data_IF_735603851487
#
_entry.id   IF_735603851487
#
_cell.length_a   1.000
_cell.length_b   1.000
_cell.length_c   1.000
_cell.angle_alpha   90.00
_cell.angle_beta   90.00
_cell.angle_gamma   90.00
#
_symmetry.space_group_name_H-M   'P 1'
#
loop_
_entity.id
_entity.type
_entity.pdbx_description
1 polymer ?
#
# COMPACT_ATOMS: atom_id res chain seq x y z
N UNK A 1 13.98 -16.58 7.50
CA UNK A 1 13.20 -15.89 5.98
C UNK A 1 12.11 -15.69 6.02
N UNK A 2 11.20 -14.85 6.31
CA UNK A 2 9.61 -15.07 6.44
C UNK A 2 9.71 -14.68 4.69
N UNK A 3 9.00 -15.54 4.38
CA UNK A 3 8.43 -15.95 2.78
C UNK A 3 7.36 -14.71 2.75
N UNK A 4 7.61 -13.71 1.76
CA UNK A 4 7.49 -12.17 1.62
C UNK A 4 5.60 -13.23 1.06
N UNK A 5 4.53 -12.71 1.63
CA UNK A 5 3.25 -13.39 1.71
C UNK A 5 2.80 -12.75 -0.14
N UNK A 6 3.32 -11.72 -0.42
CA UNK A 6 2.87 -11.55 -2.25
C UNK A 6 3.50 -12.77 -3.04
N UNK A 7 4.87 -12.88 -2.87
CA UNK A 7 5.52 -13.67 -3.77
C UNK A 7 4.96 -15.05 -3.30
N UNK A 8 4.27 -15.56 -2.32
CA UNK A 8 3.36 -16.81 -1.97
C UNK A 8 2.28 -16.70 -2.68
N UNK A 9 1.19 -15.65 -2.70
CA UNK A 9 0.22 -15.67 -3.72
C UNK A 9 0.34 -15.67 -5.09
N UNK A 10 1.22 -14.63 -5.59
CA UNK A 10 1.85 -14.67 -6.75
C UNK A 10 2.12 -16.18 -7.69
N UNK A 11 2.98 -17.02 -6.81
CA UNK A 11 3.60 -18.47 -7.01
C UNK A 11 2.30 -19.08 -7.39
N UNK A 12 1.52 -19.27 -6.39
CA UNK A 12 -0.32 -20.24 -6.07
C UNK A 12 -0.77 -19.48 -7.59
N UNK A 13 -1.06 -18.60 -7.68
CA UNK A 13 -1.64 -18.32 -8.83
C UNK A 13 -0.93 -18.35 -10.19
N UNK A 14 0.05 -18.05 -10.13
CA UNK A 14 0.95 -18.93 -11.56
C UNK A 14 0.81 -20.34 -11.54
N UNK A 15 0.83 -21.22 -10.76
CA UNK A 15 0.71 -23.02 -10.56
C UNK A 15 -1.13 -23.00 -10.80
N UNK A 16 -1.48 -22.35 -9.99
CA UNK A 16 -3.14 -22.63 -10.80
C UNK A 16 -3.50 -22.10 -12.04
N UNK A 17 -2.82 -21.34 -12.69
CA UNK A 17 -3.31 -20.32 -13.68
C UNK A 17 -4.52 -19.50 -13.61
N UNK A 18 -4.64 -19.09 -12.79
CA UNK A 18 -5.77 -17.88 -12.49
C UNK A 18 -5.74 -17.15 -11.24
N UNK A 19 -6.38 -15.69 -11.57
CA UNK A 19 -6.83 -14.81 -10.73
C UNK A 19 -7.91 -15.15 -9.78
N UNK A 20 -9.02 -16.11 -9.88
CA UNK A 20 -10.22 -15.76 -9.45
C UNK A 20 -9.72 -17.09 -8.15
N UNK A 21 -10.27 -16.32 -7.17
CA UNK A 21 -9.63 -16.99 -5.55
C UNK A 21 -10.29 -18.22 -5.24
N UNK A 22 -11.94 -18.61 -6.08
CA UNK A 22 -12.28 -20.07 -6.23
C UNK A 22 -11.55 -21.13 -6.48
N UNK A 23 -11.01 -20.47 -8.06
CA UNK A 23 -9.71 -21.57 -8.83
C UNK A 23 -8.71 -21.79 -7.52
N UNK A 24 -8.26 -20.88 -6.90
CA UNK A 24 -7.24 -20.92 -6.15
C UNK A 24 -7.22 -21.90 -5.01
N UNK A 25 -8.26 -21.54 -4.17
CA UNK A 25 -9.23 -22.46 -3.19
C UNK A 25 -9.10 -24.12 -3.80
N UNK A 26 -9.93 -24.20 -4.86
CA UNK A 26 -10.10 -25.40 -5.15
C UNK A 26 -8.34 -26.20 -5.42
N UNK A 27 -7.71 -25.40 -6.57
CA UNK A 27 -6.47 -25.40 -6.06
C UNK A 27 -5.27 -25.74 -4.99
N UNK A 28 -5.61 -25.28 -4.35
CA UNK A 28 -4.84 -25.37 -2.82
C UNK A 28 -5.73 -26.67 -2.14
N UNK A 29 -6.44 -27.12 -2.31
CA UNK A 29 -7.36 -27.92 -1.79
C UNK A 29 -8.00 -27.27 -0.46
N UNK A 30 -8.65 -26.27 -0.58
CA UNK A 30 -9.31 -25.21 0.53
C UNK A 30 -10.74 -25.53 0.44
N UNK A 31 -11.20 -26.10 1.57
CA UNK A 31 -13.12 -25.98 1.47
C UNK A 31 -13.30 -24.62 1.47
N UNK A 32 -14.22 -24.34 0.42
CA UNK A 32 -15.15 -23.32 0.22
C UNK A 32 -16.57 -23.82 1.05
N UNK A 33 -16.80 -22.52 2.12
CA UNK A 33 -18.32 -23.17 2.73
C UNK A 33 -18.85 -21.39 2.79
N UNK A 34 -20.17 -21.50 1.89
CA UNK A 34 -20.80 -20.74 2.13
C UNK A 34 -22.27 -20.48 3.22
N UNK A 35 -22.00 -19.51 3.57
CA UNK A 35 -22.53 -19.22 5.05
C UNK A 35 -23.36 -17.80 4.92
N UNK A 36 -24.62 -17.66 5.84
CA UNK A 36 -25.59 -17.03 6.01
C UNK A 36 -25.12 -16.62 7.53
N UNK A 37 -24.68 -15.30 7.59
CA UNK A 37 -24.48 -15.12 9.23
C UNK A 37 -24.08 -13.02 9.13
N UNK A 38 -23.91 -12.78 10.37
CA UNK A 38 -23.45 -11.53 10.47
C UNK A 38 -21.64 -11.33 10.22
N UNK A 39 -21.03 -12.43 10.08
CA UNK A 39 -19.62 -12.63 9.56
C UNK A 39 -19.54 -12.11 8.33
N UNK A 40 -18.44 -11.24 7.86
CA UNK A 40 -17.89 -11.54 6.20
C UNK A 40 -16.96 -13.28 6.08
N UNK A 41 -16.56 -13.57 6.57
CA UNK A 41 -15.69 -14.40 6.14
C UNK A 41 -14.95 -15.15 7.74
N UNK A 42 -14.73 -16.35 7.64
CA UNK A 42 -13.46 -17.11 8.68
C UNK A 42 -12.52 -18.16 7.93
N UNK A 43 -11.82 -18.32 8.18
CA UNK A 43 -10.60 -18.83 8.33
C UNK A 43 -10.56 -20.56 8.92
N UNK A 44 -10.20 -21.63 8.69
CA UNK A 44 -9.93 -23.03 9.99
C UNK A 44 -9.44 -23.73 9.41
N UNK A 45 -8.26 -24.55 9.86
CA UNK A 45 -7.91 -25.23 10.20
C UNK A 45 -8.58 -26.68 10.51
N UNK A 46 -8.13 -28.10 9.42
CA UNK A 46 -8.78 -29.15 10.04
C UNK A 46 -7.52 -29.78 10.57
N UNK A 47 -7.11 -30.15 11.48
CA UNK A 47 -5.90 -30.33 12.22
C UNK A 47 -5.55 -32.14 11.96
N UNK A 48 -7.32 -32.35 11.82
CA UNK A 48 -7.09 -34.10 11.57
C UNK A 48 -6.87 -34.95 9.91
N UNK A 49 -6.98 -33.87 9.24
CA UNK A 49 -6.94 -34.03 7.76
C UNK A 49 -5.82 -33.22 7.00
N UNK A 50 -4.85 -32.19 7.94
CA UNK A 50 -4.17 -31.31 7.32
C UNK A 50 -4.72 -30.74 5.79
N UNK A 51 -6.14 -30.35 5.96
CA UNK A 51 -6.85 -29.07 5.45
C UNK A 51 -7.05 -28.17 5.74
N UNK A 52 -7.26 -27.13 5.16
CA UNK A 52 -8.25 -25.58 5.65
C UNK A 52 -9.96 -25.87 5.30
N UNK A 53 -10.33 -24.59 5.75
CA UNK A 53 -11.42 -24.31 4.88
C UNK A 53 -11.61 -22.98 5.59
N UNK A 54 -12.64 -22.42 4.50
CA UNK A 54 -12.96 -20.79 4.54
C UNK A 54 -14.14 -20.87 4.14
N UNK A 55 -15.05 -20.24 5.04
CA UNK A 55 -16.44 -19.46 4.77
C UNK A 55 -16.63 -18.33 4.79
N UNK A 56 -17.31 -17.91 3.71
CA UNK A 56 -17.93 -16.75 2.70
C UNK A 56 -19.40 -16.98 3.20
N UNK A 57 -19.48 -15.23 3.18
CA UNK A 57 -21.13 -14.83 3.27
C UNK A 57 -21.37 -14.77 2.17
N UNK A 58 -22.45 -15.75 2.08
CA UNK A 58 -23.23 -15.65 0.63
C UNK A 58 -23.74 -14.09 0.13
N UNK A 59 -24.15 -13.18 0.96
CA UNK A 59 -24.71 -12.40 0.57
C UNK A 59 -24.00 -10.87 0.17
N UNK A 60 -22.61 -11.36 0.62
CA UNK A 60 -21.47 -10.39 -0.10
C UNK A 60 -21.23 -11.01 -1.79
N UNK A 61 -21.20 -9.70 -2.43
CA UNK A 61 -21.15 -9.34 -3.89
C UNK A 61 -20.15 -8.74 -4.39
N UNK A 62 -19.80 -8.91 -5.71
CA UNK A 62 -18.82 -8.30 -6.25
C UNK A 62 -17.12 -8.08 -5.36
N UNK A 63 -17.16 -6.98 -5.49
CA UNK A 63 -16.07 -6.34 -4.98
C UNK A 63 -15.99 -7.03 -3.25
N UNK A 64 -16.70 -6.32 -2.53
CA UNK A 64 -16.62 -7.37 -1.28
C UNK A 64 -16.79 -9.03 -1.04
N UNK A 65 -17.66 -9.51 -1.82
CA UNK A 65 -17.23 -10.82 -1.78
C UNK A 65 -15.68 -11.41 -2.36
N UNK A 66 -15.04 -11.06 -3.74
CA UNK A 66 -13.41 -10.89 -3.69
C UNK A 66 -12.45 -10.72 -2.64
N UNK A 67 -12.94 -9.33 -2.08
CA UNK A 67 -12.18 -8.71 -0.99
C UNK A 67 -12.13 -9.48 0.21
N UNK A 68 -13.34 -10.19 0.64
CA UNK A 68 -13.30 -11.19 1.80
C UNK A 68 -12.67 -12.32 1.39
N UNK A 69 -13.17 -12.93 -0.06
CA UNK A 69 -12.36 -14.32 0.22
C UNK A 69 -11.02 -14.30 -0.17
N UNK A 70 -9.97 -13.37 -1.11
CA UNK A 70 -8.67 -13.14 -0.65
C UNK A 70 -8.09 -12.83 0.28
N UNK A 71 -8.84 -12.43 1.37
CA UNK A 71 -8.79 -12.07 3.24
C UNK A 71 -8.41 -13.14 3.86
N UNK A 72 -9.76 -14.07 3.74
CA UNK A 72 -9.54 -15.54 4.14
C UNK A 72 -8.59 -16.69 3.88
N UNK A 73 -7.90 -16.30 2.41
CA UNK A 73 -7.53 -17.14 2.02
C UNK A 73 -6.13 -16.93 2.37
N UNK A 74 -5.52 -15.35 2.65
CA UNK A 74 -4.40 -14.83 3.43
C UNK A 74 -4.12 -15.46 4.17
N UNK A 75 -5.04 -15.96 5.46
CA UNK A 75 -4.82 -16.08 6.46
C UNK A 75 -4.55 -17.51 6.43
N UNK A 76 -5.12 -18.27 5.37
CA UNK A 76 -4.05 -19.96 4.82
C UNK A 76 -2.90 -20.08 4.92
N UNK A 77 -2.77 -18.68 3.35
CA UNK A 77 -1.65 -19.22 3.45
C UNK A 77 -0.48 -18.46 3.96
N UNK A 78 -0.62 -17.63 4.89
CA UNK A 78 0.21 -17.01 6.11
C UNK A 78 0.08 -17.65 7.36
N UNK A 79 -0.64 -18.87 7.43
CA UNK A 79 -0.68 -19.67 8.33
C UNK A 79 -1.40 -19.48 9.37
N UNK A 80 -1.85 -18.28 9.63
CA UNK A 80 -2.20 -17.31 10.55
C UNK A 80 -3.09 -18.28 11.21
N UNK A 81 -4.16 -19.41 10.80
CA UNK A 81 -4.96 -20.41 11.51
C UNK A 81 -4.15 -21.21 12.09
N UNK A 82 -2.98 -21.11 12.25
CA UNK A 82 -2.26 -22.49 13.11
C UNK A 82 -1.20 -21.80 14.21
N UNK A 83 -1.43 -20.44 14.86
CA UNK A 83 -1.07 -19.73 15.67
C UNK A 83 -1.12 -19.98 16.45
N UNK A 84 -0.51 -19.82 17.82
CA UNK A 84 -1.15 -20.19 19.03
C UNK A 84 -2.14 -19.32 19.85
N UNK A 85 -3.25 -20.51 20.65
CA UNK A 85 -4.25 -19.20 20.48
C UNK A 85 -5.57 -18.91 19.50
N UNK A 86 -5.15 -19.36 18.21
CA UNK A 86 -6.66 -19.36 17.58
C UNK A 86 -7.35 -20.40 17.90
N UNK A 87 -6.83 -21.81 18.14
CA UNK A 87 -7.81 -22.75 18.27
C UNK A 87 -8.27 -23.22 17.02
N UNK A 88 -7.50 -23.24 15.89
CA UNK A 88 -7.60 -23.58 14.16
C UNK A 88 -8.74 -22.60 13.92
N UNK A 89 -9.17 -21.15 14.66
CA UNK A 89 -9.86 -20.32 13.95
C UNK A 89 -9.34 -18.82 13.74
N UNK A 90 -9.65 -18.22 12.73
CA UNK A 90 -9.61 -16.76 12.61
C UNK A 90 -10.79 -16.59 11.86
N UNK A 91 -11.33 -15.47 12.95
CA UNK A 91 -12.47 -14.89 12.31
C UNK A 91 -12.63 -13.27 12.50
N UNK A 92 -13.06 -13.07 11.11
CA UNK A 92 -12.38 -11.18 10.90
C UNK A 92 -14.12 -10.84 10.79
N UNK A 93 -14.43 -10.89 12.39
CA UNK A 93 -15.83 -10.20 12.90
C UNK A 93 -15.80 -8.68 12.48
N UNK A 94 -14.69 -7.77 11.89
CA UNK A 94 -14.79 -6.50 11.57
C UNK A 94 -14.23 -5.88 10.62
N UNK A 95 -14.39 -6.84 9.64
CA UNK A 95 -13.64 -6.03 8.04
C UNK A 95 -14.08 -4.68 8.14
N UNK A 96 -13.59 -3.57 7.80
CA UNK A 96 -13.54 -1.99 7.29
C UNK A 96 -14.84 -1.73 7.78
N UNK A 97 -15.17 -2.24 9.46
CA UNK A 97 -15.32 -1.12 10.28
C UNK A 97 -14.97 -0.04 10.60
N UNK A 98 -15.95 1.14 10.08
CA UNK A 98 -15.88 2.52 9.81
C UNK A 98 -15.47 2.89 11.36
N UNK A 99 -13.78 3.53 11.49
CA UNK A 99 -13.57 4.15 12.73
C UNK A 99 -13.12 3.16 13.85
N UNK A 100 -12.06 2.09 13.44
CA UNK A 100 -11.35 1.30 13.94
C UNK A 100 -10.00 1.97 13.67
N UNK A 101 -9.04 2.48 14.41
CA UNK A 101 -7.91 3.05 14.60
C UNK A 101 -7.07 1.66 13.69
N UNK A 102 -5.89 1.99 12.81
CA UNK A 102 -4.94 1.12 12.47
C UNK A 102 -3.95 0.25 13.31
N UNK A 103 -3.90 1.22 14.60
CA UNK A 103 -2.73 0.75 15.44
C UNK A 103 -3.38 -0.16 16.52
N UNK A 104 -5.01 -0.64 16.59
CA UNK A 104 -5.73 -1.56 17.11
C UNK A 104 -5.67 -2.88 16.66
N UNK A 105 -5.06 -3.00 15.14
CA UNK A 105 -5.48 -4.06 13.78
C UNK A 105 -3.97 -5.21 14.49
N UNK A 106 -4.47 -6.15 14.23
CA UNK A 106 -3.66 -7.26 14.60
C UNK A 106 -2.55 -7.37 13.12
N UNK A 107 -1.17 -7.86 13.68
CA UNK A 107 -0.46 -7.64 11.99
C UNK A 107 -1.02 -8.66 11.05
N UNK A 108 -1.30 -10.50 11.85
CA UNK A 108 -1.94 -10.84 10.48
C UNK A 108 -3.44 -10.44 10.04
N UNK A 109 -4.09 -9.97 10.31
CA UNK A 109 -5.64 -9.22 10.15
C UNK A 109 -5.62 -8.09 9.22
N UNK A 110 -3.88 -7.04 9.12
CA UNK A 110 -3.24 -6.35 8.60
C UNK A 110 -2.76 -6.58 7.17
N UNK A 111 -1.78 -7.64 7.11
CA UNK A 111 -1.38 -8.34 6.32
C UNK A 111 -2.78 -9.10 5.28
N UNK A 112 -3.26 -9.56 5.95
CA UNK A 112 -4.87 -9.88 4.99
C UNK A 112 -5.53 -9.58 4.43
N UNK A 113 -5.71 -7.83 5.09
CA UNK A 113 -6.19 -6.70 4.30
C UNK A 113 -5.21 -6.17 3.06
N UNK A 114 -4.03 -6.39 3.40
CA UNK A 114 -3.04 -5.86 2.42
C UNK A 114 -3.17 -6.51 1.06
N UNK A 115 -3.24 -7.72 1.38
CA UNK A 115 -2.90 -8.63 0.73
C UNK A 115 -4.75 -9.11 -0.41
N UNK A 116 -5.52 -8.66 0.32
CA UNK A 116 -7.25 -8.83 -0.31
C UNK A 116 -7.09 -7.35 -1.06
N UNK A 117 -6.57 -6.33 -0.29
CA UNK A 117 -6.50 -5.24 -1.16
C UNK A 117 -5.91 -4.75 -2.51
N UNK A 118 -4.70 -5.44 -2.45
CA UNK A 118 -4.31 -5.69 -3.73
C UNK A 118 -4.37 -6.89 -4.97
N UNK A 119 -5.31 -7.74 -4.58
CA UNK A 119 -6.03 -8.74 -5.78
C UNK A 119 -7.49 -8.16 -5.71
N UNK A 120 -7.97 -7.25 -5.45
CA UNK A 120 -9.16 -6.87 -5.56
C UNK A 120 -8.91 -5.26 -6.45
N UNK A 121 -8.33 -4.48 -6.16
CA UNK A 121 -8.02 -3.24 -6.66
C UNK A 121 -7.15 -3.79 -7.48
N UNK A 122 -7.17 -3.05 -9.23
CA UNK A 122 -6.52 -2.68 -9.75
C UNK A 122 -5.29 -2.04 -9.74
N UNK A 123 -3.86 -2.53 -9.88
CA UNK A 123 -3.03 -1.46 -10.36
C UNK A 123 -2.39 -0.80 -11.36
N UNK A 124 -3.24 -1.18 -12.03
CA UNK A 124 -3.12 -0.45 -13.60
C UNK A 124 -4.04 0.50 -13.20
N UNK A 125 -5.26 0.39 -12.90
CA UNK A 125 -6.06 1.69 -12.84
C UNK A 125 -5.59 2.35 -11.89
N UNK A 126 -5.19 2.07 -10.51
CA UNK A 126 -4.15 3.20 -9.52
C UNK A 126 -3.20 3.35 -10.00
N UNK A 127 -2.51 2.99 -11.11
CA UNK A 127 -1.57 3.84 -11.73
C UNK A 127 -1.86 4.74 -13.19
N UNK A 128 -3.02 4.23 -13.33
CA UNK A 128 -3.31 5.31 -14.71
C UNK A 128 -4.33 6.79 -13.39
N UNK A 129 -4.94 6.35 -12.98
CA UNK A 129 -5.58 7.90 -12.10
C UNK A 129 -4.77 8.54 -11.39
N UNK A 130 -3.66 7.96 -10.89
CA UNK A 130 -2.68 8.85 -10.06
C UNK A 130 -1.66 9.58 -10.63
N UNK A 131 -1.48 9.25 -12.27
CA UNK A 131 -0.38 9.74 -13.07
C UNK A 131 0.88 8.98 -12.63
N UNK A 132 1.00 7.75 -11.72
CA UNK A 132 2.46 7.29 -11.39
C UNK A 132 3.22 7.22 -12.41
N UNK A 133 2.87 6.91 -13.44
CA UNK A 133 3.49 7.17 -15.18
C UNK A 133 3.78 8.21 -15.28
N UNK A 134 3.17 9.58 -14.81
CA UNK A 134 3.21 10.40 -16.08
C UNK A 134 4.86 10.92 -16.14
N UNK A 135 5.37 11.57 -17.07
CA UNK A 135 6.87 11.72 -17.09
C UNK A 135 7.09 13.18 -15.97
N UNK A 136 6.04 13.91 -16.36
CA UNK A 136 6.12 15.18 -15.80
C UNK A 136 6.04 14.52 -13.48
N UNK A 137 5.20 14.02 -13.36
CA UNK A 137 5.31 13.58 -12.01
C UNK A 137 7.08 12.36 -12.03
N UNK A 138 6.93 12.16 -12.66
CA UNK A 138 8.01 10.99 -12.07
C UNK A 138 9.77 12.15 -12.31
N UNK A 139 9.66 13.21 -12.88
CA UNK A 139 10.55 14.18 -13.25
C UNK A 139 10.41 14.85 -11.47
N UNK A 140 9.05 15.57 -11.91
CA UNK A 140 9.21 15.95 -10.25
C UNK A 140 9.40 15.16 -8.66
N UNK A 141 9.12 14.10 -8.97
CA UNK A 141 9.82 13.28 -7.61
C UNK A 141 11.02 12.71 -8.16
N UNK A 142 11.80 12.77 -9.09
CA UNK A 142 13.34 12.90 -8.76
C UNK A 142 13.86 13.52 -8.65
N UNK A 143 13.74 14.97 -8.87
CA UNK A 143 13.57 16.63 -8.09
C UNK A 143 13.83 16.69 -6.62
N UNK A 144 12.51 16.19 -6.13
CA UNK A 144 12.18 16.23 -4.96
C UNK A 144 12.95 15.56 -3.90
N UNK A 145 13.15 14.18 -4.46
CA UNK A 145 14.66 13.25 -3.94
C UNK A 145 15.52 13.41 -3.96
N UNK A 146 16.46 14.09 -5.11
CA UNK A 146 17.64 14.66 -5.31
C UNK A 146 17.59 15.99 -4.07
N UNK A 147 16.28 16.71 -4.04
CA UNK A 147 16.63 17.90 -3.45
C UNK A 147 16.50 17.87 -1.59
N UNK A 148 16.15 16.33 -1.67
CA UNK A 148 16.24 15.92 -0.06
C UNK A 148 17.58 15.30 0.17
N UNK A 149 17.97 14.33 -0.58
CA UNK A 149 19.51 14.30 -0.47
C UNK A 149 20.40 15.24 -0.19
N UNK A 150 20.56 16.13 -0.82
CA UNK A 150 21.10 16.94 -1.30
C UNK A 150 20.97 17.90 0.32
N UNK A 151 19.79 18.25 0.94
CA UNK A 151 19.51 18.95 1.96
C UNK A 151 20.13 18.04 3.30
N UNK A 152 19.95 16.60 3.21
CA UNK A 152 20.20 15.83 3.93
C UNK A 152 22.13 15.76 4.32
N UNK A 153 22.70 15.97 3.16
CA UNK A 153 24.56 16.15 3.11
C UNK A 153 24.81 17.67 3.38
N UNK A 154 24.04 18.50 3.50
CA UNK A 154 24.27 19.96 3.41
C UNK A 154 23.94 19.94 4.80
N UNK A 155 23.05 19.26 5.72
CA UNK A 155 22.88 19.39 7.22
C UNK A 155 23.83 18.27 8.23
N UNK A 156 24.76 17.12 7.52
CA UNK A 156 25.79 17.18 8.23
C UNK A 156 27.02 18.01 7.80
N UNK A 157 26.76 18.00 6.70
CA UNK A 157 28.31 19.57 6.71
C UNK A 157 28.16 20.61 7.33
N UNK A 158 26.91 21.28 7.71
CA UNK A 158 27.27 21.77 8.96
C UNK A 158 27.17 21.85 10.16
N UNK A 159 26.34 20.46 10.79
CA UNK A 159 27.59 19.60 11.74
C UNK A 159 28.70 19.53 11.97
N UNK A 160 29.33 19.48 10.57
CA UNK A 160 30.52 19.52 11.06
C UNK A 160 31.38 20.70 11.26
N UNK A 161 30.82 22.04 11.03
CA UNK A 161 31.33 23.12 10.77
C UNK A 161 31.46 23.52 12.92
N UNK A 162 30.35 23.31 13.73
CA UNK A 162 30.33 23.20 14.69
C UNK A 162 31.15 22.78 15.76
N UNK A 163 31.73 21.78 15.32
CA UNK A 163 32.84 20.78 15.46
C UNK A 163 34.40 21.05 15.58
N UNK A 164 34.85 22.12 14.66
CA UNK A 164 35.83 22.27 14.17
C UNK A 164 35.82 23.48 13.46
N UNK A 165 37.01 24.07 12.54
CA UNK A 165 37.10 25.09 12.10
C UNK A 165 37.19 24.84 10.67
N UNK A 166 36.41 24.95 9.97
CA UNK A 166 36.30 24.62 8.95
C UNK A 166 37.21 25.11 7.22
N UNK A 167 37.57 23.65 7.15
CA UNK A 167 38.23 24.44 6.25
C UNK A 167 38.37 25.45 4.99
N UNK A 168 38.80 26.29 3.59
CA UNK A 168 38.15 26.84 2.42
C UNK A 168 37.53 25.99 2.01
N UNK A 169 37.89 24.40 1.49
CA UNK A 169 37.31 23.73 0.81
C UNK A 169 36.27 23.04 0.97
N UNK A 170 35.88 22.98 2.73
CA UNK A 170 34.20 22.68 3.01
C UNK A 170 33.46 23.89 2.71
N UNK A 171 34.30 25.06 3.51
CA UNK A 171 33.05 26.13 3.13
C UNK A 171 32.76 26.85 1.70
N UNK A 172 33.58 26.72 0.75
CA UNK A 172 33.03 26.69 -0.57
C UNK A 172 32.23 25.57 -1.23
N UNK A 173 32.58 24.14 -0.53
CA UNK A 173 31.55 22.78 -0.84
C UNK A 173 29.85 23.85 -0.49
N UNK A 174 29.83 23.99 1.22
CA UNK A 174 28.82 24.23 1.60
C UNK A 174 27.83 25.59 1.04
N UNK A 175 28.78 26.33 0.27
CA UNK A 175 28.39 27.76 -0.91
C UNK A 175 27.51 26.93 -1.85
N UNK A 176 27.88 25.84 -2.65
CA UNK A 176 27.90 25.68 -3.73
C UNK A 176 26.36 24.51 -3.59
N UNK A 177 26.44 23.95 -2.50
CA UNK A 177 25.91 22.97 -2.00
C UNK A 177 23.98 24.07 -1.46
N UNK A 178 23.83 24.91 -1.25
CA UNK A 178 23.02 25.79 -0.38
C UNK A 178 22.50 26.94 -1.92
N UNK A 179 23.77 26.89 -2.71
CA UNK A 179 23.24 27.52 -4.03
C UNK A 179 22.08 26.43 -4.95
N UNK A 180 22.64 24.98 -4.87
CA UNK A 180 22.07 23.98 -6.19
C UNK A 180 20.76 23.63 -5.05
N UNK A 181 20.38 23.52 -3.78
CA UNK A 181 19.05 23.39 -3.24
C UNK A 181 17.92 24.81 -3.23
N UNK A 182 18.98 25.94 -3.56
CA UNK A 182 17.92 27.21 -4.22
C UNK A 182 17.48 26.99 -5.19
N UNK A 183 18.15 27.05 -6.27
CA UNK A 183 17.71 26.44 -7.36
C UNK A 183 16.97 25.57 -8.23
N UNK A 184 17.08 24.37 -6.91
CA UNK A 184 16.34 23.11 -7.43
C UNK A 184 14.99 23.45 -6.93
N UNK A 185 14.80 24.07 -5.83
CA UNK A 185 13.42 24.55 -5.22
C UNK A 185 12.65 25.27 -5.86
N UNK A 186 13.32 26.56 -6.43
CA UNK A 186 12.22 27.25 -7.50
C UNK A 186 12.25 26.36 -8.89
N UNK A 187 12.80 25.65 -9.20
CA UNK A 187 12.73 24.66 -10.08
C UNK A 187 11.16 23.41 -9.71
N UNK A 188 11.59 23.23 -8.23
CA UNK A 188 10.54 22.23 -7.88
C UNK A 188 8.96 22.89 -8.08
N UNK A 189 9.13 23.85 -7.53
CA UNK A 189 7.95 24.96 -7.46
C UNK A 189 7.60 25.30 -8.64
N UNK A 190 8.69 25.23 -9.62
CA UNK A 190 7.89 25.55 -10.92
C UNK A 190 6.94 24.06 -11.46
N UNK A 191 7.88 22.87 -11.01
CA UNK A 191 7.42 21.74 -12.00
C UNK A 191 6.12 21.65 -10.63
N UNK A 192 5.65 22.12 -9.79
CA UNK A 192 4.19 21.62 -8.78
C UNK A 192 3.53 22.74 -9.82
N UNK A 193 3.70 23.87 -9.84
CA UNK A 193 2.66 25.05 -10.45
C UNK A 193 2.35 23.95 -12.10
N UNK A 194 3.18 23.69 -12.55
CA UNK A 194 2.64 22.70 -13.88
C UNK A 194 1.77 21.72 -13.72
N UNK A 195 1.93 21.05 -12.72
CA UNK A 195 0.83 19.64 -12.19
C UNK A 195 0.21 19.65 -11.75
N UNK A 196 -0.09 21.19 -10.84
CA UNK A 196 -1.47 21.75 -10.24
C UNK A 196 -2.53 22.18 -11.67
N UNK A 197 -1.57 22.87 -12.52
CA UNK A 197 -2.33 23.60 -13.72
C UNK A 197 -2.61 22.10 -14.92
N UNK A 198 -2.21 21.35 -14.45
CA UNK A 198 -2.46 19.80 -15.73
C UNK A 198 -3.81 19.13 -15.20
N UNK A 199 -4.14 19.41 -13.80
CA UNK A 199 -5.42 18.87 -13.09
C UNK A 199 -5.40 17.62 -12.92
N UNK A 200 -3.99 16.96 -12.74
CA UNK A 200 -2.96 15.42 -12.90
C UNK A 200 -2.93 14.82 -11.27
N UNK A 201 -3.34 15.74 -10.55
CA UNK A 201 -3.21 15.53 -8.89
C UNK A 201 -4.63 15.44 -8.78
N UNK A 202 -5.51 14.08 -7.96
CA UNK A 202 -6.55 13.92 -7.61
C UNK A 202 -6.12 13.43 -5.63
N UNK A 203 -7.04 13.84 -4.99
CA UNK A 203 -6.63 13.68 -3.56
C UNK A 203 -7.23 11.75 -3.31
N UNK A 204 -6.91 11.10 -2.32
CA UNK A 204 -6.76 9.95 -1.66
C UNK A 204 -8.28 9.60 -1.80
N UNK A 205 -9.57 10.57 -1.17
CA UNK A 205 -10.89 10.40 -1.51
C UNK A 205 -11.12 10.47 -3.22
N UNK A 206 -11.06 11.23 -3.78
CA UNK A 206 -11.29 11.19 -5.09
C UNK A 206 -11.06 9.92 -5.98
N UNK A 207 -9.56 9.80 -5.49
CA UNK A 207 -9.07 8.05 -6.10
C UNK A 207 -10.17 7.23 -5.63
N UNK A 208 -10.16 7.11 -4.51
CA UNK A 208 -10.87 6.34 -3.91
C UNK A 208 -12.37 6.32 -4.42
N UNK A 209 -12.90 7.14 -4.65
CA UNK A 209 -14.45 7.48 -5.45
C UNK A 209 -14.37 6.85 -6.79
N UNK A 210 -13.33 7.18 -7.75
CA UNK A 210 -13.53 6.74 -8.79
C UNK A 210 -13.05 5.38 -9.47
N UNK A 211 -12.43 4.71 -8.21
CA UNK A 211 -12.28 3.29 -7.99
C UNK A 211 -13.54 2.44 -7.42
N UNK A 212 -14.54 3.00 -6.84
CA UNK A 212 -15.45 2.72 -6.34
C UNK A 212 -14.95 1.56 -5.30
N UNK A 213 -14.21 2.09 -4.52
CA UNK A 213 -13.96 1.98 -3.26
C UNK A 213 -13.65 2.59 -2.20
N UNK A 214 -13.60 2.00 -0.76
CA UNK A 214 -13.47 3.30 0.45
C UNK A 214 -11.92 3.57 0.84
N UNK A 215 -11.70 4.83 1.21
CA UNK A 215 -10.21 5.32 0.87
C UNK A 215 -9.34 4.46 1.84
N UNK A 216 -9.77 3.84 3.10
CA UNK A 216 -8.90 2.44 3.91
C UNK A 216 -8.75 1.66 2.75
N UNK A 217 -9.45 0.95 1.89
CA UNK A 217 -9.08 -0.30 1.02
C UNK A 217 -8.13 0.79 0.10
N UNK A 218 -8.15 1.94 -0.51
CA UNK A 218 -7.29 2.24 -1.36
C UNK A 218 -5.40 2.39 -0.72
N UNK A 219 -5.77 2.95 0.36
CA UNK A 219 -4.58 2.98 1.83
C UNK A 219 -3.88 1.54 1.49
N UNK A 220 -4.49 0.47 1.96
CA UNK A 220 -4.32 -0.70 1.94
C UNK A 220 -3.24 -1.36 0.72
N UNK A 221 -4.09 -0.47 -0.74
CA UNK A 221 -3.69 -1.14 -1.84
C UNK A 221 -2.19 -0.67 -2.15
N UNK A 222 -2.32 0.70 -1.52
CA UNK A 222 -1.06 1.37 -1.92
C UNK A 222 0.03 1.37 -1.44
N UNK A 223 -0.16 0.84 0.27
CA UNK A 223 0.99 -0.03 0.86
C UNK A 223 1.45 -1.33 0.65
N UNK A 224 -0.03 -2.04 -0.46
CA UNK A 224 0.99 -3.19 -0.75
C UNK A 224 2.20 -2.94 -2.07
N UNK A 225 1.23 -2.03 -2.99
CA UNK A 225 2.11 -1.37 -3.86
C UNK A 225 3.77 -1.07 -3.68
N UNK A 226 3.36 -0.67 -2.61
CA UNK A 226 5.18 0.11 -2.34
C UNK A 226 5.74 -1.10 -1.56
N UNK A 227 5.49 -2.08 -0.82
CA UNK A 227 6.22 -3.13 0.04
C UNK A 227 6.37 -4.28 -1.74
N UNK A 228 5.73 -4.24 -2.12
CA UNK A 228 6.19 -4.84 -3.81
C UNK A 228 7.06 -3.98 -4.93
N UNK A 229 7.60 -2.84 -3.66
CA UNK A 229 8.84 -1.94 -4.49
C UNK A 229 8.66 -0.53 -5.49
N UNK A 230 7.16 -0.44 -5.81
CA UNK A 230 6.38 0.47 -6.39
C UNK A 230 6.89 1.86 -5.24
N UNK A 231 7.43 3.00 -6.12
CA UNK A 231 7.74 3.94 -5.07
C UNK A 231 5.74 5.13 -4.94
N UNK A 232 5.05 4.37 -4.39
CA UNK A 232 3.67 5.37 -4.29
C UNK A 232 3.76 5.55 -2.40
N UNK A 233 3.66 6.33 -2.29
CA UNK A 233 3.68 6.96 -1.06
C UNK A 233 2.06 7.78 -0.23
N UNK A 234 1.13 6.77 0.06
CA UNK A 234 -0.03 7.40 0.21
C UNK A 234 -0.03 8.98 1.05
N UNK A 235 1.28 9.28 1.62
CA UNK A 235 1.29 10.27 2.67
C UNK A 235 1.53 11.28 1.40
N UNK A 236 2.08 11.00 0.80
CA UNK A 236 2.79 12.35 -0.32
C UNK A 236 1.49 12.92 -1.24
N UNK A 237 0.81 11.30 -1.68
CA UNK A 237 -0.97 11.86 -2.21
C UNK A 237 -1.57 12.77 -1.35
N UNK A 238 -1.68 12.45 0.04
CA UNK A 238 -2.40 13.28 0.88
C UNK A 238 -1.90 15.08 1.16
N UNK A 239 -0.91 15.05 0.94
CA UNK A 239 -0.18 16.43 0.52
C UNK A 239 -0.38 17.12 -0.27
N UNK A 240 -0.56 16.21 -1.64
CA UNK A 240 -0.74 17.01 -2.88
C UNK A 240 -2.54 17.36 -2.44
N UNK A 241 -3.20 16.24 -2.58
CA UNK A 241 -4.52 17.16 -2.01
C UNK A 241 -4.86 18.27 -0.86
N UNK A 242 -4.08 18.43 -0.49
CA UNK A 242 -4.27 19.29 1.03
C UNK A 242 -3.65 20.92 -0.02
N UNK A 243 -2.40 20.88 -0.85
CA UNK A 243 -2.00 21.97 -1.46
C UNK A 243 -3.17 22.42 -2.67
N UNK A 244 -4.06 21.89 -2.78
CA UNK A 244 -5.10 22.15 -3.93
C UNK A 244 -6.14 22.83 -3.14
N UNK A 245 -6.96 22.01 -1.84
CA UNK A 245 -7.66 22.81 -1.29
C UNK A 245 -8.14 24.26 -1.00
N UNK A 246 -6.64 24.92 -1.18
CA UNK A 246 -6.31 26.20 -1.18
C UNK A 246 -6.54 27.32 -2.17
N UNK A 247 -6.65 26.87 -3.25
CA UNK A 247 -6.38 27.32 -4.86
C UNK A 247 -8.03 27.63 -5.09
N UNK A 248 -9.05 26.83 -4.76
CA UNK A 248 -10.40 27.00 -5.63
C UNK A 248 -11.59 28.27 -5.03
#
# INVERSE_FOLDING_TARGET
>A
MEEDIFSIVKDIKKSAHSDDPRDIADFCDILVISMNGSVAGYAHAFHAKNTAAIGINCRLKGFWYRFCFWHELTHVFNRDIYLPGTNGWVTDGKLCRHGVSDRSIPRHEKTANLVAADETVSTYDVIEITGYNNPSMQSYRRMKAYLEGLTREFEKLRCSFDSSHPTPYLKAKAIEMKRKIREGSETLSEMESDLIYSNTCMTLPEIAAELDVSERILRYKLEAMRLQGMDIDPQELEQYGKMFDGVI
#
